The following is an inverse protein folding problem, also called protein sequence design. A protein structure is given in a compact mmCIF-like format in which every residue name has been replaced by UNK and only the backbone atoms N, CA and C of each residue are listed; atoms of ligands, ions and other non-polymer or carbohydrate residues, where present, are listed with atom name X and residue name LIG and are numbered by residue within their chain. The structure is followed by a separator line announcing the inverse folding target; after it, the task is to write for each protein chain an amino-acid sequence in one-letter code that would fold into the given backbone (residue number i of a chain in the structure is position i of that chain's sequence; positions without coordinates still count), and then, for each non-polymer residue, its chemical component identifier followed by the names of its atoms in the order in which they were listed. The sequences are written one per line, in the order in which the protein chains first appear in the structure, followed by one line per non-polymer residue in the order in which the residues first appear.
data_IF_480769570653
#
_entry.id   IF_480769570653
#
_cell.length_a   1.000
_cell.length_b   1.000
_cell.length_c   1.000
_cell.angle_alpha   90.00
_cell.angle_beta   90.00
_cell.angle_gamma   90.00
#
_symmetry.space_group_name_H-M   'P 1'
#
loop_
_entity.id
_entity.type
_entity.pdbx_description
1 polymer ?
#
# COMPACT_ATOMS: atom_id res chain seq x y z
N UNK A 1 5.60 7.39 -15.42
CA UNK A 1 6.04 8.23 -14.45
C UNK A 1 5.16 9.11 -13.66
N UNK A 2 4.46 9.82 -14.28
CA UNK A 2 3.61 11.22 -13.54
C UNK A 2 2.11 10.48 -13.12
N UNK A 3 1.39 9.20 -13.95
CA UNK A 3 0.68 8.98 -13.36
C UNK A 3 0.89 8.28 -12.50
N UNK A 4 1.67 7.43 -11.98
CA UNK A 4 2.06 6.55 -10.85
C UNK A 4 2.29 7.34 -9.55
N UNK A 5 3.29 8.73 -9.49
CA UNK A 5 3.10 9.44 -8.91
C UNK A 5 1.97 9.86 -8.18
N UNK A 6 0.88 10.29 -9.15
CA UNK A 6 -0.25 11.48 -8.57
C UNK A 6 -0.92 10.14 -8.11
N UNK A 7 -0.90 8.77 -8.32
CA UNK A 7 -1.84 7.85 -7.98
C UNK A 7 -1.41 7.33 -6.46
N UNK A 8 0.42 7.04 -6.33
CA UNK A 8 0.93 7.04 -5.17
C UNK A 8 0.79 8.14 -4.47
N UNK A 9 0.82 9.30 -4.49
CA UNK A 9 0.65 10.85 -3.88
C UNK A 9 -0.92 10.58 -3.46
N UNK A 10 -1.70 10.20 -4.06
CA UNK A 10 -3.21 9.91 -3.13
C UNK A 10 -3.41 8.89 -2.77
N UNK A 11 -3.15 8.06 -2.57
CA UNK A 11 -3.75 7.14 -2.13
C UNK A 11 -2.88 7.24 -0.46
N UNK A 12 -1.69 7.33 -0.51
CA UNK A 12 -0.62 8.13 0.53
C UNK A 12 -1.03 9.40 1.28
N UNK A 13 -1.76 10.62 0.41
CA UNK A 13 -2.45 11.29 1.33
C UNK A 13 -4.70 10.75 2.05
N UNK A 14 -5.00 9.70 1.36
CA UNK A 14 -5.83 9.44 1.94
C UNK A 14 -5.43 8.62 3.31
N UNK A 15 -4.53 7.65 3.50
CA UNK A 15 -4.13 7.04 4.36
C UNK A 15 -3.55 8.22 5.57
N UNK A 16 -2.99 9.07 5.19
CA UNK A 16 -2.58 10.03 5.89
C UNK A 16 -3.98 10.60 6.60
N UNK A 17 -5.29 11.09 5.67
CA UNK A 17 -6.30 11.74 6.18
C UNK A 17 -6.87 10.73 6.92
N UNK A 18 -6.72 9.14 6.81
CA UNK A 18 -7.63 8.50 7.75
C UNK A 18 -6.85 8.13 9.30
N UNK A 19 -5.49 8.01 9.00
CA UNK A 19 -4.52 7.76 10.17
C UNK A 19 -4.63 9.41 11.28
N UNK A 20 -4.95 10.88 10.62
CA UNK A 20 -5.43 11.78 11.70
C UNK A 20 -6.01 11.89 12.24
N UNK A 21 -7.33 11.21 11.72
CA UNK A 21 -9.16 11.28 12.39
C UNK A 21 -8.50 9.45 13.28
N UNK A 22 -7.91 9.04 12.92
CA UNK A 22 -7.80 7.42 14.00
C UNK A 22 -6.83 7.68 15.09
N UNK A 23 -5.77 8.83 15.26
CA UNK A 23 -4.93 9.12 16.32
C UNK A 23 -3.32 8.59 16.07
N UNK A 24 -3.34 7.94 14.87
CA UNK A 24 -2.36 7.24 13.94
C UNK A 24 -0.80 8.01 14.32
N UNK A 25 0.35 6.95 14.56
CA UNK A 25 1.32 7.94 14.03
C UNK A 25 1.80 8.55 13.06
N UNK A 26 2.28 9.84 13.38
CA UNK A 26 2.46 10.29 12.06
C UNK A 26 3.69 10.09 11.50
N UNK A 27 4.67 9.80 11.94
CA UNK A 27 6.30 8.86 11.17
C UNK A 27 5.55 7.61 10.73
N UNK A 28 5.18 6.47 10.84
CA UNK A 28 4.61 5.78 10.31
C UNK A 28 3.70 5.61 9.41
N UNK A 29 2.84 7.13 9.38
CA UNK A 29 1.94 7.52 7.89
C UNK A 29 2.82 8.27 6.76
N UNK A 30 3.78 8.85 7.51
CA UNK A 30 4.50 9.85 6.17
C UNK A 30 5.45 8.62 5.82
N UNK A 31 5.96 7.44 6.30
CA UNK A 31 6.46 6.09 5.73
C UNK A 31 5.32 5.46 4.65
N UNK A 32 4.65 5.61 5.34
CA UNK A 32 3.52 4.67 4.30
C UNK A 32 3.34 5.43 2.90
N UNK A 33 2.82 7.28 2.96
CA UNK A 33 3.16 7.61 1.88
C UNK A 33 3.89 7.64 0.98
N UNK A 34 4.94 7.73 1.68
CA UNK A 34 6.34 7.69 0.78
C UNK A 34 6.63 6.60 0.02
N UNK A 35 6.23 5.16 0.49
CA UNK A 35 6.38 3.86 -0.21
C UNK A 35 5.17 3.91 -1.14
N UNK A 36 4.02 4.73 -0.87
CA UNK A 36 2.75 4.11 -2.09
C UNK A 36 3.40 5.30 -3.31
N UNK A 37 3.92 6.34 -3.05
CA UNK A 37 4.63 7.42 -3.91
C UNK A 37 5.79 6.65 -4.79
N UNK A 38 6.84 5.90 -4.08
CA UNK A 38 8.23 5.81 -4.79
C UNK A 38 7.38 3.92 -5.71
N UNK A 39 6.90 3.11 -5.04
CA UNK A 39 6.28 2.30 -5.35
C UNK A 39 5.32 2.54 -6.97
N UNK A 40 4.52 3.51 -6.78
CA UNK A 40 3.79 4.23 -7.95
C UNK A 40 4.46 4.54 -8.73
N UNK A 41 5.80 5.36 -8.65
CA UNK A 41 6.64 5.62 -9.33
C UNK A 41 7.81 4.95 -10.22
N UNK A 42 7.72 3.48 -9.25
CA UNK A 42 8.59 2.06 -9.83
C UNK A 42 8.12 1.72 -10.56
N UNK A 43 7.03 1.33 -10.15
CA UNK A 43 5.74 0.33 -11.38
C UNK A 43 5.32 1.17 -12.58
N UNK A 44 5.52 2.53 -12.61
CA UNK A 44 5.26 2.73 -13.82
C UNK A 44 6.58 3.16 -14.62
N UNK A 45 7.62 2.96 -14.24
CA UNK A 45 8.76 2.56 -14.64
C UNK A 45 9.28 1.47 -15.28
N UNK A 46 9.12 0.25 -14.62
CA UNK A 46 9.35 -1.08 -14.88
C UNK A 46 7.60 -1.37 -16.18
N UNK A 47 6.52 -1.06 -15.84
CA UNK A 47 5.49 -1.57 -16.40
C UNK A 47 5.05 -0.52 -17.70
N UNK A 48 5.63 0.89 -17.78
CA UNK A 48 5.51 2.04 -18.83
C UNK A 48 4.26 1.95 -19.73
N UNK A 49 3.99 1.13 -20.41
CA UNK A 49 3.17 1.01 -21.51
C UNK A 49 1.71 0.56 -21.10
N UNK A 50 1.85 -0.33 -20.03
CA UNK A 50 0.99 -1.53 -20.07
C UNK A 50 -0.20 -0.48 -18.80
N UNK A 51 -1.36 -0.84 -19.36
CA UNK A 51 -2.66 -0.23 -18.80
C UNK A 51 -2.34 -0.61 -17.83
N UNK A 52 -3.31 0.93 -16.49
CA UNK A 52 -3.33 0.91 -15.42
C UNK A 52 -4.21 -0.24 -14.71
N UNK A 53 -4.97 -1.62 -15.26
CA UNK A 53 -5.20 -2.67 -14.88
C UNK A 53 -3.97 -3.43 -14.05
N UNK A 54 -2.94 -3.56 -15.39
CA UNK A 54 -1.61 -4.56 -15.13
C UNK A 54 -1.14 -3.51 -13.82
N UNK A 55 -0.78 -2.64 -14.05
CA UNK A 55 -0.01 -2.08 -13.15
C UNK A 55 -0.41 -1.98 -11.65
N UNK A 56 -1.69 -1.65 -11.45
CA UNK A 56 -2.70 -1.85 -10.11
C UNK A 56 -2.32 -3.24 -9.63
N UNK A 57 -2.45 -4.55 -10.61
CA UNK A 57 -2.47 -5.98 -10.32
C UNK A 57 -1.00 -6.40 -9.57
N UNK A 58 0.28 -5.35 -10.51
CA UNK A 58 1.16 -5.51 -9.62
C UNK A 58 1.56 -5.00 -8.81
N UNK A 59 1.37 -4.07 -8.65
CA UNK A 59 1.34 -3.12 -7.12
C UNK A 59 0.51 -3.92 -5.17
N UNK A 60 -0.55 -4.19 -5.75
CA UNK A 60 -1.34 -5.00 -5.03
C UNK A 60 -0.39 -6.60 -4.73
N UNK A 61 0.15 -6.89 -5.59
CA UNK A 61 0.89 -8.34 -5.67
C UNK A 61 1.78 -8.13 -5.25
N UNK A 62 3.14 -7.14 -5.08
CA UNK A 62 4.14 -6.80 -4.57
C UNK A 62 4.02 -6.39 -3.28
N UNK A 63 2.50 -5.27 -2.79
CA UNK A 63 2.10 -4.83 -1.56
C UNK A 63 1.41 -6.32 -0.48
N UNK A 64 1.07 -7.13 -1.18
CA UNK A 64 0.95 -8.45 -0.85
C UNK A 64 1.49 -9.31 -0.19
N UNK A 65 2.67 -9.69 -1.37
CA UNK A 65 3.29 -10.44 -0.82
C UNK A 65 4.63 -9.93 0.01
N UNK A 66 5.13 -8.58 0.39
CA UNK A 66 5.95 -8.18 1.77
C UNK A 66 4.49 -8.04 2.80
N UNK A 67 3.34 -8.22 2.89
CA UNK A 67 2.74 -8.11 4.01
C UNK A 67 2.33 -9.82 4.36
N UNK A 68 2.41 -10.55 3.87
CA UNK A 68 2.96 -11.85 3.53
C UNK A 68 4.25 -12.48 4.26
N UNK A 69 5.03 -11.90 3.62
CA UNK A 69 6.49 -12.15 4.09
C UNK A 69 6.22 -11.41 5.56
N UNK A 70 5.77 -10.36 6.15
CA UNK A 70 5.77 -9.68 7.02
C UNK A 70 5.19 -10.33 8.23
N UNK A 71 4.10 -11.46 7.92
CA UNK A 71 3.48 -11.73 8.87
C UNK A 71 3.89 -12.85 9.32
N UNK A 72 4.90 -13.80 7.92
CA UNK A 72 6.18 -15.15 7.87
C UNK A 72 6.58 -14.85 9.25
N UNK A 73 7.82 -13.35 8.83
CA UNK A 73 8.95 -13.66 9.62
C UNK A 73 8.13 -13.42 11.14
N UNK A 74 7.31 -12.45 11.44
CA UNK A 74 6.40 -12.43 12.69
C UNK A 74 6.15 -14.03 13.47
N UNK A 75 5.95 -14.47 12.53
CA UNK A 75 5.59 -16.15 12.82
C UNK A 75 6.19 -16.63 13.38
N UNK A 76 7.84 -16.50 12.68
CA UNK A 76 8.66 -17.57 12.96
C UNK A 76 9.80 -17.06 13.99
N UNK A 77 9.62 -15.37 14.51
CA UNK A 77 10.23 -14.65 15.51
C UNK A 77 10.39 -14.64 16.67
N UNK A 78 9.86 -15.99 17.65
CA UNK A 78 9.69 -16.05 19.09
C UNK A 78 10.62 -15.04 19.43
N UNK A 79 9.93 -14.06 19.73
CA UNK A 79 10.90 -12.58 20.54
C UNK A 79 11.22 -11.47 20.06
N UNK A 80 11.10 -11.27 18.40
CA UNK A 80 11.19 -9.60 17.97
C UNK A 80 10.09 -8.94 18.54
N UNK A 81 10.30 -8.77 19.83
CA UNK A 81 9.33 -7.22 20.48
C UNK A 81 9.21 -5.82 19.43
N UNK A 82 9.97 -5.92 18.74
CA UNK A 82 9.32 -4.69 17.55
C UNK A 82 8.19 -4.64 16.79
N UNK A 83 7.96 -6.05 16.22
CA UNK A 83 6.92 -6.29 15.45
C UNK A 83 5.79 -6.73 15.84
N UNK A 84 6.02 -7.41 16.70
CA UNK A 84 4.43 -7.97 17.40
C UNK A 84 3.79 -6.90 18.29
N UNK A 85 4.71 -5.81 18.35
CA UNK A 85 4.14 -4.97 19.18
C UNK A 85 2.73 -4.09 18.51
N UNK A 86 3.22 -3.31 17.12
CA UNK A 86 2.50 -3.02 16.23
C UNK A 86 1.49 -3.68 15.37
N UNK A 87 1.43 -5.15 15.69
CA UNK A 87 0.27 -5.63 15.09
C UNK A 87 -0.51 -6.34 16.72
N UNK A 88 -0.29 -5.72 17.72
CA UNK A 88 -1.52 -6.08 18.39
C UNK A 88 -2.72 -6.29 18.26
N UNK A 89 -3.32 -5.39 17.03
CA UNK A 89 -4.98 -5.50 16.77
C UNK A 89 -5.33 -6.16 15.72
N UNK A 90 -4.08 -7.92 15.12
CA UNK A 90 -4.32 -8.15 13.75
C UNK A 90 -3.81 -9.97 14.69
N UNK A 91 -4.41 -9.96 15.53
CA UNK A 91 -3.80 -11.74 15.99
C UNK A 91 -5.08 -12.94 15.04
N UNK A 92 -4.54 -13.90 14.55
CA UNK A 92 -5.09 -14.59 13.79
C UNK A 92 -5.34 -14.38 11.95
N UNK A 93 -6.05 -15.13 11.60
CA UNK A 93 -6.40 -15.36 10.38
C UNK A 93 -7.63 -14.24 9.53
N UNK A 94 -8.12 -13.83 10.12
CA UNK A 94 -9.09 -13.17 10.07
C UNK A 94 -8.51 -11.81 10.35
N UNK A 95 -7.39 -11.35 11.27
CA UNK A 95 -6.05 -9.76 10.84
C UNK A 95 -5.82 -10.10 9.80
N UNK A 96 -5.50 -11.09 9.38
CA UNK A 96 -4.40 -11.09 7.88
C UNK A 96 -5.55 -10.96 6.62
N UNK A 97 -6.68 -11.47 6.57
CA UNK A 97 -7.59 -10.83 5.82
C UNK A 97 -8.40 -9.25 5.57
N UNK A 98 -8.99 -9.05 6.91
CA UNK A 98 -8.60 -7.51 7.20
C UNK A 98 -7.34 -6.97 6.50
N UNK A 99 -6.58 -6.83 6.63
CA UNK A 99 -5.34 -6.04 6.31
C UNK A 99 -5.36 -6.41 5.07
N UNK A 100 -5.49 -7.38 4.44
CA UNK A 100 -5.30 -7.41 2.73
C UNK A 100 -6.15 -6.46 2.26
N UNK A 101 -7.68 -6.89 3.04
CA UNK A 101 -9.03 -6.09 2.16
C UNK A 101 -8.97 -4.63 2.20
N UNK A 102 -7.89 -3.86 3.16
CA UNK A 102 -7.75 -2.53 3.16
C UNK A 102 -6.58 -2.41 2.29
N UNK A 103 -5.43 -3.26 2.07
CA UNK A 103 -4.88 -3.16 0.96
C UNK A 103 -5.62 -2.97 -0.05
N UNK A 104 -6.35 -4.21 -0.73
CA UNK A 104 -6.96 -3.89 -1.80
C UNK A 104 -7.65 -2.85 -2.00
N UNK A 105 -8.57 -2.34 -0.93
CA UNK A 105 -9.26 -1.18 -1.55
C UNK A 105 -7.93 -0.14 -1.68
N UNK A 106 -7.10 0.07 -0.95
CA UNK A 106 -5.95 0.84 -1.76
C UNK A 106 -5.81 0.82 -2.95
N UNK A 107 -5.37 -0.68 -3.60
CA UNK A 107 -5.12 -0.56 -5.04
C UNK A 107 -6.04 -0.08 -5.51
N UNK A 108 -7.79 -0.51 -5.32
CA UNK A 108 -8.78 -0.31 -5.98
C UNK A 108 -8.73 1.68 -6.63
N UNK A 109 -8.13 2.18 -5.25
CA UNK A 109 -8.23 3.99 -5.11
C UNK A 109 -7.01 3.78 -6.01
N UNK A 110 -5.66 3.61 -6.07
CA UNK A 110 -4.33 3.85 -7.13
C UNK A 110 -5.04 3.46 -8.38
N UNK A 111 -6.02 2.15 -8.45
CA UNK A 111 -6.32 1.97 -9.81
C UNK A 111 -7.14 3.00 -10.65
N UNK A 112 -8.36 3.57 -9.98
CA UNK A 112 -9.00 4.50 -10.38
C UNK A 112 -8.40 5.99 -10.60
N UNK A 113 -7.38 6.20 -9.71
CA UNK A 113 -6.58 7.38 -10.02
C UNK A 113 -5.62 7.20 -11.06
N UNK A 114 -5.58 6.21 -11.41
CA UNK A 114 -4.37 5.90 -12.36
C UNK A 114 -4.69 6.53 -13.67
N UNK A 115 -5.92 5.36 -13.70
CA UNK A 115 -7.05 5.56 -15.03
C UNK A 115 -7.25 6.88 -15.34
N UNK A 116 -7.89 7.53 -13.89
CA UNK A 116 -8.46 8.98 -14.37
C UNK A 116 -6.84 9.55 -15.07
N UNK A 117 -5.47 9.95 -14.51
CA UNK A 117 -4.77 10.37 -15.03
C UNK A 117 -4.19 9.72 -16.25
N UNK A 118 -4.01 8.79 -16.56
CA UNK A 118 -4.26 7.77 -17.95
C UNK A 118 -4.66 8.37 -18.96
N UNK A 119 -6.27 8.97 -18.72
CA UNK A 119 -6.85 9.19 -19.75
C UNK A 119 -6.96 10.73 -20.51
N UNK A 120 -6.95 11.61 -18.92
CA UNK A 120 -6.65 13.18 -18.78
C UNK A 120 -5.59 13.64 -18.91
N UNK A 121 -4.50 13.05 -18.86
CA UNK A 121 -2.97 13.73 -18.08
C UNK A 121 -2.12 13.06 -19.21
N UNK A 122 -2.20 12.06 -20.05
CA UNK A 122 -1.47 11.64 -21.24
C UNK A 122 -1.52 10.13 -21.31
#
# INVERSE_FOLDING_TARGET
MLRGLIAGAVVGLINLAVSLVSGGDVAGVLSALVFFVVLGVLLDLFLGRRGALAVSIAGFAVMASLLAVAYALASVGGGAGGVGAEIRGVEGSLGVAVALGIVAVYWVIFYAVYRIVERYVG
#
